data_IF_522048458973
#
_entry.id   IF_522048458973
#
_cell.length_a   1.000
_cell.length_b   1.000
_cell.length_c   1.000
_cell.angle_alpha   90.00
_cell.angle_beta   90.00
_cell.angle_gamma   90.00
#
_symmetry.space_group_name_H-M   'P 1'
#
loop_
_entity.id
_entity.type
_entity.pdbx_description
1 polymer ?
#
# COMPACT_ATOMS: atom_id res chain seq x y z
N UNK A 1 7.40 4.76 13.05
CA UNK A 1 6.08 3.38 12.95
C UNK A 1 5.67 3.72 11.96
N UNK A 2 5.77 2.04 11.41
CA UNK A 2 5.26 1.75 9.57
C UNK A 2 4.29 2.52 8.99
N UNK A 3 3.03 3.19 10.06
CA UNK A 3 2.55 3.91 9.58
C UNK A 3 2.64 5.35 9.60
N UNK A 4 3.65 5.63 9.83
CA UNK A 4 4.08 7.10 9.24
C UNK A 4 4.72 7.01 8.36
N UNK A 5 5.89 5.95 8.26
CA UNK A 5 5.85 5.53 6.37
C UNK A 5 4.91 5.35 5.15
N UNK A 6 4.28 4.83 5.83
CA UNK A 6 2.66 5.06 4.64
C UNK A 6 2.36 6.28 4.06
N UNK A 7 2.09 7.36 5.43
CA UNK A 7 1.70 8.75 5.56
C UNK A 7 2.93 8.88 4.66
N UNK A 8 4.06 8.85 5.18
CA UNK A 8 5.34 9.36 4.29
C UNK A 8 5.17 9.21 2.56
N UNK A 9 4.83 8.21 2.12
CA UNK A 9 4.84 7.56 0.66
C UNK A 9 3.55 8.39 0.12
N UNK A 10 2.19 7.97 1.21
CA UNK A 10 1.06 8.91 0.61
C UNK A 10 0.96 10.23 0.00
N UNK A 11 1.64 10.90 0.76
CA UNK A 11 1.94 12.60 0.70
C UNK A 11 3.30 12.55 -0.18
N UNK A 12 3.95 11.59 -0.64
CA UNK A 12 4.67 12.03 -1.87
C UNK A 12 4.19 12.57 -2.60
N UNK A 13 4.91 14.16 -2.83
CA UNK A 13 5.02 14.81 -4.63
C UNK A 13 6.09 14.98 -5.27
N UNK A 14 6.20 14.41 -6.52
CA UNK A 14 5.48 13.50 -7.23
C UNK A 14 5.04 11.95 -6.30
N UNK A 15 4.17 11.52 -6.00
CA UNK A 15 3.31 10.38 -5.84
C UNK A 15 4.35 9.23 -6.14
N UNK A 16 4.62 8.19 -5.43
CA UNK A 16 5.51 7.33 -5.95
C UNK A 16 4.57 5.81 -5.54
N UNK A 17 4.07 4.90 -6.54
CA UNK A 17 3.83 3.90 -5.60
C UNK A 17 4.43 2.59 -4.97
N UNK A 18 3.27 2.07 -4.14
CA UNK A 18 4.46 1.03 -3.43
C UNK A 18 3.90 0.00 -2.54
N UNK A 19 4.44 -0.98 -2.14
CA UNK A 19 3.44 -2.08 -1.59
C UNK A 19 3.50 -2.17 0.17
N UNK A 20 2.43 -2.77 0.78
CA UNK A 20 2.11 -2.72 2.20
C UNK A 20 2.45 -4.23 2.43
N UNK A 21 3.36 -4.88 3.27
CA UNK A 21 3.14 -6.35 3.22
C UNK A 21 3.00 -6.14 4.94
N UNK A 22 2.13 -7.13 5.30
CA UNK A 22 1.12 -7.74 6.25
C UNK A 22 2.67 -8.98 7.02
N UNK A 23 2.64 -8.92 8.03
CA UNK A 23 3.45 -10.18 9.02
C UNK A 23 2.80 -11.31 8.42
N UNK A 24 1.83 -11.94 8.07
CA UNK A 24 0.86 -12.81 7.43
C UNK A 24 1.68 -13.39 5.84
N UNK A 25 2.75 -12.27 5.34
CA UNK A 25 2.96 -12.80 4.21
C UNK A 25 2.33 -12.55 3.15
N UNK A 26 0.79 -11.68 3.58
CA UNK A 26 0.32 -11.02 2.13
C UNK A 26 0.66 -9.54 2.05
N UNK A 27 0.47 -9.39 1.06
CA UNK A 27 1.00 -8.03 0.24
C UNK A 27 -0.29 -7.24 -0.75
N UNK A 28 0.01 -6.04 -0.46
CA UNK A 28 -1.13 -5.28 -1.16
C UNK A 28 -0.57 -4.17 -1.50
N UNK A 29 -0.66 -3.57 -3.12
CA UNK A 29 -0.26 -2.54 -4.12
C UNK A 29 -0.83 -1.67 -3.74
N UNK A 30 -0.35 -0.01 -3.82
CA UNK A 30 -0.94 1.06 -3.87
C UNK A 30 -0.20 1.61 -5.29
N UNK A 31 -1.11 1.64 -6.25
CA UNK A 31 -0.54 2.25 -7.02
C UNK A 31 -0.68 3.73 -7.50
N UNK A 32 -1.46 4.68 -6.63
CA UNK A 32 -2.17 5.70 -6.66
C UNK A 32 -3.01 6.10 -5.29
N UNK A 33 -3.01 7.37 -4.54
CA UNK A 33 -3.14 7.23 -2.85
C UNK A 33 -4.79 7.35 -2.97
N UNK A 34 -5.57 7.31 -3.98
CA UNK A 34 -6.79 6.84 -3.75
C UNK A 34 -7.29 5.57 -3.45
N UNK A 35 -6.16 4.65 -3.49
CA UNK A 35 -6.15 3.21 -3.26
C UNK A 35 -6.46 2.36 -1.51
N UNK A 36 -6.21 4.02 -1.03
CA UNK A 36 -5.38 3.64 0.58
C UNK A 36 -6.41 4.55 1.33
N UNK A 37 -6.45 4.79 2.07
CA UNK A 37 -7.49 5.34 3.61
C UNK A 37 -6.58 5.13 4.82
N UNK A 38 -5.91 5.62 5.33
CA UNK A 38 -5.49 5.40 6.68
C UNK A 38 -6.25 5.85 8.08
N UNK A 39 -6.82 5.66 8.80
CA UNK A 39 -7.54 5.63 9.59
C UNK A 39 -6.72 7.23 10.73
N UNK A 40 -7.05 8.26 10.77
CA UNK A 40 -6.81 9.30 11.50
C UNK A 40 -5.93 8.95 12.21
N UNK A 41 -5.94 8.10 13.25
CA UNK A 41 -5.23 7.63 14.86
C UNK A 41 -4.36 6.62 14.35
N UNK A 42 -3.91 6.21 12.65
CA UNK A 42 -3.02 5.00 12.75
C UNK A 42 -3.68 3.46 12.93
N UNK A 43 -4.69 3.45 13.53
CA UNK A 43 -4.85 2.24 14.48
C UNK A 43 -4.97 1.19 12.63
N UNK A 44 -5.75 1.40 11.99
CA UNK A 44 -5.63 0.66 10.76
C UNK A 44 -5.58 1.54 9.54
N UNK A 45 -5.68 0.61 8.30
CA UNK A 45 -5.62 1.19 7.03
C UNK A 45 -6.30 -0.02 6.27
N UNK A 46 -7.43 0.98 5.52
CA UNK A 46 -8.16 0.29 3.75
C UNK A 46 -7.18 0.44 2.82
N UNK A 47 -7.12 -0.81 2.29
CA UNK A 47 -6.58 -0.64 0.87
C UNK A 47 -7.88 -1.44 0.02
N UNK A 48 -7.83 -0.57 -1.49
CA UNK A 48 -8.50 -1.23 -2.39
C UNK A 48 -7.89 -1.74 -3.45
N UNK A 49 -8.30 -3.09 -3.66
CA UNK A 49 -7.64 -4.01 -4.78
C UNK A 49 -7.92 -3.29 -6.16
N UNK A 50 -7.61 -4.04 -7.13
CA UNK A 50 -7.69 -3.60 -8.56
C UNK A 50 -8.81 -4.40 -8.90
N UNK A 51 -9.48 -5.10 -8.00
CA UNK A 51 -10.95 -6.05 -8.01
C UNK A 51 -12.08 -5.08 -7.19
N UNK A 52 -11.49 -3.70 -6.67
CA UNK A 52 -12.63 -2.55 -6.51
C UNK A 52 -12.92 -3.48 -4.90
N UNK A 53 -12.03 -4.28 -3.96
CA UNK A 53 -12.33 -5.18 -2.57
C UNK A 53 -11.44 -4.82 -1.79
N UNK A 54 -12.54 -4.26 -0.75
CA UNK A 54 -11.55 -3.14 0.30
C UNK A 54 -10.99 -4.66 1.49
N UNK A 55 -9.65 -4.24 1.78
CA UNK A 55 -8.64 -4.54 2.53
C UNK A 55 -8.48 -3.99 3.92
N UNK A 56 -9.36 -4.19 5.29
CA UNK A 56 -8.91 -3.89 6.66
C UNK A 56 -7.75 -4.50 7.15
N UNK A 57 -6.69 -3.57 7.26
CA UNK A 57 -5.16 -4.03 7.96
C UNK A 57 -5.30 -3.26 9.22
N UNK A 58 -5.18 -3.99 9.92
CA UNK A 58 -4.71 -3.68 11.16
C UNK A 58 -3.27 -3.03 11.54
N UNK A 59 -2.95 -2.04 11.37
CA UNK A 59 -1.75 -1.11 11.43
C UNK A 59 -0.81 -1.88 12.72
N UNK A 60 -0.99 -2.77 13.36
CA UNK A 60 0.00 -4.19 14.23
C UNK A 60 0.37 -5.19 13.98
N UNK A 61 -0.04 -5.31 12.86
CA UNK A 61 0.10 -6.24 11.58
C UNK A 61 0.94 -6.13 10.56
N UNK A 62 1.12 -5.07 9.78
CA UNK A 62 1.89 -4.46 8.93
C UNK A 62 3.19 -4.39 9.68
N UNK A 63 3.85 -5.30 8.73
CA UNK A 63 5.42 -5.45 8.80
C UNK A 63 6.13 -3.99 7.90
N UNK A 64 6.01 -3.87 7.31
CA UNK A 64 6.64 -2.78 6.51
C UNK A 64 5.80 -2.49 5.24
N UNK A 65 6.37 -0.69 4.57
CA UNK A 65 5.75 -0.53 3.31
C UNK A 65 7.27 -0.21 2.26
N UNK A 66 6.88 -0.84 1.51
CA UNK A 66 8.23 -0.18 0.55
C UNK A 66 7.93 0.21 -0.60
N UNK A 67 8.68 1.07 -1.72
CA UNK A 67 8.15 1.59 -3.05
C UNK A 67 8.07 0.31 -3.84
N UNK A 68 7.53 0.14 -4.77
CA UNK A 68 7.23 -0.58 -6.41
C UNK A 68 8.47 -0.61 -6.86
N UNK A 69 9.38 -1.24 -6.53
CA UNK A 69 10.33 -1.81 -7.36
C UNK A 69 10.19 -1.71 -8.76
N UNK A 70 10.86 -0.90 -10.05
CA UNK A 70 10.40 -0.48 -11.10
C UNK A 70 10.49 -1.89 -11.94
N UNK A 71 10.63 -2.95 -11.80
CA UNK A 71 10.33 -4.29 -12.53
C UNK A 71 8.70 -4.51 -12.34
N UNK A 72 8.49 -4.28 -11.35
CA UNK A 72 6.95 -4.89 -10.82
C UNK A 72 5.96 -4.20 -11.91
N UNK A 73 5.78 -2.72 -12.83
CA UNK A 73 5.59 -2.36 -13.55
C UNK A 73 5.79 -2.85 -14.51
N UNK A 74 7.04 -3.51 -15.24
CA UNK A 74 6.81 -4.82 -15.98
C UNK A 74 6.14 -5.95 -16.35
N UNK A 75 5.25 -6.16 -15.31
CA UNK A 75 4.31 -7.32 -14.90
C UNK A 75 2.92 -7.06 -14.88
N UNK A 76 2.58 -5.75 -14.56
CA UNK A 76 0.78 -5.24 -14.76
C UNK A 76 1.28 -4.69 -16.17
N UNK A 77 1.92 -4.75 -16.88
CA UNK A 77 2.04 -4.06 -18.24
C UNK A 77 1.97 -5.74 -19.17
N UNK A 78 1.90 -6.81 -18.75
CA UNK A 78 2.64 -8.20 -19.44
C UNK A 78 1.15 -9.14 -19.03
N UNK A 79 -0.03 -8.96 -18.22
CA UNK A 79 -1.64 -9.55 -18.46
C UNK A 79 -1.91 -8.91 -20.04
N UNK A 80 -2.25 -10.40 -20.74
CA UNK A 80 -3.29 -10.66 -22.06
C UNK A 80 -4.40 -10.49 -21.63
#
# INVERSE_FOLDING_TARGET
>A
MVIESIRQFNHAVPFVPYEIHMASGEHYDVPHPDFISISPRGSFVVVIDAKERPHHLNALLIERATLLNGQKRRRLRKRP
#
